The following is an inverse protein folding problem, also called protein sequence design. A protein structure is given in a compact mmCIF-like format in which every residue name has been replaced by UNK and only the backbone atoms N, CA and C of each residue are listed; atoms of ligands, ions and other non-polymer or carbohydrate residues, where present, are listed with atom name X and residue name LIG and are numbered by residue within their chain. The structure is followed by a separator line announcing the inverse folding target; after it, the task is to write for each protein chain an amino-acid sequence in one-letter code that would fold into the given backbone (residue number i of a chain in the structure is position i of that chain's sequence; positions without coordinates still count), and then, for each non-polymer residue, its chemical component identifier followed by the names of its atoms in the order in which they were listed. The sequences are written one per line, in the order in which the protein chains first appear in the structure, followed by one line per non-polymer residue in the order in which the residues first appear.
data_IF_164483304225
#
_entry.id   IF_164483304225
#
_cell.length_a   1.000
_cell.length_b   1.000
_cell.length_c   1.000
_cell.angle_alpha   90.00
_cell.angle_beta   90.00
_cell.angle_gamma   90.00
#
_symmetry.space_group_name_H-M   'P 1'
#
loop_
_entity.id
_entity.type
_entity.pdbx_description
1 polymer ?
#
# COMPACT_ATOMS: atom_id res chain seq x y z
N UNK A 1 -15.84 27.14 13.74
CA UNK A 1 -16.12 26.35 12.89
C UNK A 1 -15.06 25.58 12.41
N UNK A 2 -15.06 24.26 12.60
CA UNK A 2 -14.18 23.34 12.02
C UNK A 2 -13.17 23.89 10.75
N UNK A 3 -12.50 23.79 10.78
CA UNK A 3 -11.90 23.35 9.14
C UNK A 3 -11.42 21.89 8.75
N UNK A 4 -12.32 22.01 7.85
CA UNK A 4 -11.99 20.35 7.06
C UNK A 4 -11.02 20.13 6.25
N UNK A 5 -10.20 19.11 6.47
CA UNK A 5 -9.83 18.25 5.43
C UNK A 5 -10.29 17.97 4.15
N UNK A 6 -9.60 17.69 2.80
CA UNK A 6 -9.98 17.30 1.67
C UNK A 6 -10.46 16.12 1.40
N UNK A 7 -11.43 15.74 1.07
CA UNK A 7 -12.03 14.71 0.80
C UNK A 7 -11.47 13.78 0.23
N UNK A 8 -11.42 12.53 0.84
CA UNK A 8 -10.45 10.80 0.75
C UNK A 8 -9.06 11.54 1.59
N UNK A 9 -8.80 12.82 2.56
CA UNK A 9 -8.02 12.73 3.24
C UNK A 9 -8.34 12.03 4.24
N UNK A 10 -7.07 10.47 5.11
CA UNK A 10 -7.26 10.09 6.21
C UNK A 10 -7.43 10.83 7.54
N UNK A 11 -8.40 10.97 8.47
CA UNK A 11 -8.55 11.39 9.15
C UNK A 11 -8.98 10.78 10.45
N UNK A 12 -8.84 11.63 12.07
CA UNK A 12 -9.46 11.13 12.88
C UNK A 12 -10.55 11.92 13.16
N UNK A 13 -11.68 11.61 13.39
CA UNK A 13 -13.13 12.65 13.48
C UNK A 13 -13.52 12.35 15.36
N UNK A 14 -13.36 13.24 16.16
CA UNK A 14 -13.87 13.12 17.30
C UNK A 14 -15.41 13.76 17.37
N UNK A 15 -16.36 13.01 18.08
CA UNK A 15 -17.38 13.36 17.99
C UNK A 15 -18.29 13.33 19.15
N UNK A 16 -19.23 13.86 19.47
CA UNK A 16 -20.33 13.37 20.64
C UNK A 16 -21.43 12.48 20.33
N UNK A 17 -21.58 11.28 21.12
CA UNK A 17 -22.20 9.91 21.17
C UNK A 17 -23.86 11.41 21.98
N UNK A 18 -25.11 10.21 21.03
CA UNK A 18 -26.34 10.50 22.15
C UNK A 18 -25.88 11.04 23.56
N UNK A 19 -26.99 12.33 23.65
CA UNK A 19 -26.96 12.48 25.10
C UNK A 19 -27.42 10.91 26.02
N UNK A 20 -26.12 10.81 27.09
CA UNK A 20 -26.45 10.07 27.91
C UNK A 20 -25.55 8.32 27.42
N UNK A 21 -25.04 8.83 26.53
CA UNK A 21 -23.99 7.81 26.09
C UNK A 21 -22.71 8.00 27.17
N UNK A 22 -22.07 6.11 27.79
CA UNK A 22 -21.12 6.48 28.38
C UNK A 22 -19.76 5.74 27.38
N UNK A 23 -18.53 6.12 26.98
CA UNK A 23 -18.39 7.20 27.16
C UNK A 23 -19.02 8.21 26.25
N UNK A 24 -19.44 9.91 26.80
CA UNK A 24 -20.09 10.97 25.57
C UNK A 24 -19.28 11.73 24.56
N UNK A 25 -18.41 10.40 24.19
CA UNK A 25 -17.06 11.60 23.42
C UNK A 25 -16.45 9.71 22.21
N UNK A 26 -16.56 10.22 21.03
CA UNK A 26 -15.91 8.44 20.56
C UNK A 26 -15.32 9.29 19.14
N UNK A 27 -14.67 8.33 18.86
CA UNK A 27 -13.46 8.64 17.58
C UNK A 27 -13.66 7.51 16.43
N UNK A 28 -13.85 8.42 15.10
CA UNK A 28 -13.94 7.52 14.11
C UNK A 28 -12.40 8.13 13.47
N UNK A 29 -12.03 6.64 12.71
CA UNK A 29 -10.52 6.90 12.31
C UNK A 29 -11.04 6.12 10.48
N UNK A 30 -10.56 7.14 9.69
CA UNK A 30 -10.79 6.80 8.87
C UNK A 30 -10.55 7.48 7.35
N UNK A 31 -11.44 7.55 6.10
CA UNK A 31 -11.16 8.87 5.07
C UNK A 31 -12.58 9.33 5.28
N UNK A 32 -12.07 10.95 4.95
CA UNK A 32 -13.46 11.33 4.92
C UNK A 32 -14.21 11.23 3.87
N UNK A 33 -15.16 11.11 3.40
CA UNK A 33 -16.09 10.99 2.52
C UNK A 33 -17.21 12.35 2.23
N UNK A 34 -17.50 12.92 3.02
CA UNK A 34 -18.56 14.21 3.33
C UNK A 34 -18.53 14.61 4.29
N UNK A 35 -18.63 16.02 4.92
CA UNK A 35 -18.35 17.24 5.81
C UNK A 35 -20.26 17.84 5.98
N UNK A 36 -20.89 17.76 4.56
CA UNK A 36 -22.34 18.30 4.50
C UNK A 36 -22.96 17.33 4.22
N UNK A 37 -24.52 17.19 3.98
CA UNK A 37 -25.37 17.43 5.56
C UNK A 37 -24.46 16.80 6.71
N UNK A 38 -24.26 15.39 6.63
CA UNK A 38 -23.72 14.65 7.32
C UNK A 38 -21.83 14.52 7.39
N UNK A 39 -21.47 14.48 8.14
CA UNK A 39 -19.77 13.97 8.19
C UNK A 39 -20.08 12.51 8.13
N UNK A 40 -19.37 11.78 7.15
CA UNK A 40 -19.13 10.72 7.15
C UNK A 40 -17.55 10.28 6.78
N UNK A 41 -17.13 8.96 7.23
CA UNK A 41 -15.72 8.57 7.73
C UNK A 41 -15.77 7.27 7.31
N UNK A 42 -15.09 6.58 6.58
CA UNK A 42 -15.22 5.42 5.79
C UNK A 42 -13.74 4.67 6.28
N UNK A 43 -14.47 4.02 7.48
CA UNK A 43 -13.33 3.53 8.27
C UNK A 43 -12.22 2.06 7.68
N UNK A 44 -10.98 1.80 7.91
CA UNK A 44 -10.57 0.32 7.55
C UNK A 44 -11.24 -0.53 7.26
N UNK A 45 -12.03 -0.89 7.76
CA UNK A 45 -13.12 -2.35 7.97
C UNK A 45 -14.39 -1.71 6.22
N UNK A 46 -14.06 -0.20 5.89
CA UNK A 46 -15.29 -0.15 4.49
C UNK A 46 -16.49 0.39 5.95
N UNK A 47 -16.68 0.07 6.66
CA UNK A 47 -18.02 1.02 7.53
C UNK A 47 -17.98 2.31 7.32
N UNK A 48 -18.75 2.98 6.82
CA UNK A 48 -19.15 4.30 7.05
C UNK A 48 -19.40 4.55 8.44
N UNK A 49 -19.33 5.48 9.02
CA UNK A 49 -19.11 6.23 10.31
C UNK A 49 -19.52 7.28 10.17
N UNK A 50 -21.39 7.43 10.12
CA UNK A 50 -21.85 8.83 10.27
C UNK A 50 -21.82 9.98 11.34
N UNK A 51 -21.60 11.14 11.24
CA UNK A 51 -21.97 12.59 12.74
C UNK A 51 -22.76 13.54 12.47
N UNK A 52 -23.61 13.95 13.17
CA UNK A 52 -24.21 15.47 12.71
C UNK A 52 -22.81 16.37 12.63
N UNK A 53 -22.61 17.57 12.13
CA UNK A 53 -21.14 18.26 11.88
C UNK A 53 -20.75 18.79 13.05
N UNK A 54 -22.44 19.00 13.84
CA UNK A 54 -22.32 19.73 15.14
C UNK A 54 -22.21 18.95 16.18
N UNK A 55 -21.63 17.78 15.96
CA UNK A 55 -21.35 16.89 17.63
C UNK A 55 -20.36 16.90 17.33
N UNK A 56 -19.21 17.37 16.06
CA UNK A 56 -17.98 17.21 16.18
C UNK A 56 -17.02 17.90 16.64
N UNK A 57 -16.54 17.84 17.94
CA UNK A 57 -15.37 18.66 18.56
C UNK A 57 -13.93 18.57 18.11
N UNK A 58 -13.27 17.81 17.50
CA UNK A 58 -12.04 17.97 17.06
C UNK A 58 -11.89 16.72 15.37
N UNK A 59 -11.26 17.37 14.57
CA UNK A 59 -10.39 16.99 13.49
C UNK A 59 -9.20 16.71 13.04
N UNK A 60 -8.57 15.80 13.10
CA UNK A 60 -7.21 15.62 12.65
C UNK A 60 -6.53 14.58 11.41
N UNK A 61 -5.81 15.28 10.12
CA UNK A 61 -5.32 14.66 9.28
C UNK A 61 -4.53 13.62 9.72
N UNK A 62 -4.47 12.73 9.37
CA UNK A 62 -3.60 11.59 9.68
C UNK A 62 -2.56 11.21 8.29
N UNK A 63 -1.25 10.37 8.77
CA UNK A 63 -0.58 10.00 7.50
C UNK A 63 -1.25 8.63 7.11
N UNK A 64 -1.03 7.96 6.11
CA UNK A 64 -1.32 7.01 5.40
C UNK A 64 -0.96 5.96 6.70
N UNK A 65 -1.90 5.00 6.64
CA UNK A 65 -1.71 4.36 7.87
C UNK A 65 -0.71 2.95 7.49
N UNK A 66 0.29 3.17 8.99
CA UNK A 66 0.99 2.10 8.75
C UNK A 66 1.43 0.69 7.76
N UNK A 67 2.01 0.57 6.84
CA UNK A 67 1.66 -1.00 5.92
C UNK A 67 2.23 -1.70 6.52
N UNK A 68 2.06 -2.90 7.20
CA UNK A 68 2.68 -3.73 7.55
C UNK A 68 3.51 -4.64 6.57
N UNK A 69 4.44 -5.31 6.55
CA UNK A 69 5.37 -6.08 5.83
C UNK A 69 4.57 -7.10 5.45
N UNK A 70 4.11 -7.90 5.99
CA UNK A 70 2.94 -9.26 5.78
C UNK A 70 1.70 -8.28 4.23
N UNK A 71 1.41 -7.16 4.57
CA UNK A 71 0.51 -6.25 3.90
C UNK A 71 1.17 -6.24 2.05
N UNK A 72 2.36 -5.43 2.34
CA UNK A 72 3.52 -5.63 1.50
C UNK A 72 3.75 -6.74 0.47
N UNK A 73 4.11 -7.89 0.99
CA UNK A 73 4.18 -9.15 0.50
C UNK A 73 2.76 -9.62 -0.17
N UNK A 74 2.24 -9.84 0.47
CA UNK A 74 0.52 -10.18 -0.17
C UNK A 74 -0.19 -9.61 -1.49
N UNK A 75 0.34 -7.97 -1.26
CA UNK A 75 -0.01 -7.49 -2.38
C UNK A 75 1.07 -7.56 -4.09
N UNK A 76 2.67 -7.95 -3.84
CA UNK A 76 3.75 -8.21 -4.55
C UNK A 76 3.71 -9.13 -5.01
N UNK A 77 2.98 -10.45 -4.16
CA UNK A 77 2.59 -11.71 -4.67
C UNK A 77 1.76 -11.71 -5.80
N UNK A 78 0.51 -11.19 -4.82
CA UNK A 78 -0.77 -11.01 -5.75
C UNK A 78 0.09 -10.30 -7.32
N UNK A 79 0.36 -9.52 -7.84
CA UNK A 79 1.27 -8.46 -8.15
C UNK A 79 1.81 -9.86 -9.50
N UNK A 80 2.73 -10.07 -9.07
CA UNK A 80 3.77 -10.93 -9.73
C UNK A 80 2.86 -11.94 -10.15
N UNK A 81 1.73 -12.91 -9.60
CA UNK A 81 0.80 -13.70 -9.89
C UNK A 81 -0.15 -12.82 -11.37
N UNK A 82 -0.66 -11.98 -11.35
CA UNK A 82 -1.17 -11.35 -12.16
C UNK A 82 -0.28 -10.92 -13.66
N UNK A 83 1.43 -10.76 -13.13
CA UNK A 83 2.00 -11.28 -14.66
C UNK A 83 2.58 -12.36 -14.34
N UNK A 84 2.67 -13.00 -14.78
CA UNK A 84 3.71 -14.49 -14.74
C UNK A 84 4.53 -13.91 -15.58
N UNK A 85 5.76 -13.99 -15.42
CA UNK A 85 6.67 -14.35 -16.29
C UNK A 85 7.26 -15.86 -17.50
N UNK A 86 8.21 -15.62 -18.26
CA UNK A 86 7.93 -17.10 -19.05
C UNK A 86 9.00 -17.88 -18.02
N UNK A 87 9.84 -17.29 -17.48
CA UNK A 87 11.17 -17.87 -16.31
C UNK A 87 11.31 -17.30 -14.92
N UNK A 88 10.24 -17.95 -13.82
CA UNK A 88 10.38 -17.91 -12.48
C UNK A 88 10.95 -18.60 -12.02
N UNK A 89 11.63 -18.58 -10.62
CA UNK A 89 11.91 -19.60 -9.75
C UNK A 89 11.99 -19.03 -8.20
N UNK A 90 12.07 -19.74 -7.40
CA UNK A 90 12.36 -19.60 -6.02
C UNK A 90 13.56 -19.84 -5.54
N UNK A 91 14.34 -18.86 -4.64
CA UNK A 91 15.66 -19.27 -4.35
C UNK A 91 15.68 -18.36 -2.55
N UNK A 92 15.60 -19.31 -1.98
CA UNK A 92 15.70 -18.78 -0.26
C UNK A 92 14.64 -17.26 0.09
N UNK A 93 13.06 -17.77 -0.39
CA UNK A 93 12.21 -16.80 -0.66
C UNK A 93 12.57 -15.78 -1.19
N UNK A 94 13.04 -15.48 -2.09
CA UNK A 94 13.10 -14.72 -3.04
C UNK A 94 12.58 -15.42 -4.43
N UNK A 95 11.47 -14.49 -5.20
CA UNK A 95 10.96 -15.06 -6.47
C UNK A 95 11.53 -14.39 -7.88
N UNK A 96 12.44 -14.80 -8.59
CA UNK A 96 13.63 -14.60 -9.42
C UNK A 96 12.78 -14.50 -10.41
N UNK A 97 12.89 -13.30 -11.85
CA UNK A 97 12.21 -13.49 -12.87
C UNK A 97 12.99 -12.55 -13.88
N UNK A 98 12.75 -12.81 -14.93
CA UNK A 98 13.96 -12.20 -15.99
C UNK A 98 13.63 -11.12 -15.94
N UNK A 99 13.00 -10.22 -15.75
CA UNK A 99 13.38 -8.72 -15.30
C UNK A 99 13.90 -8.26 -14.10
N UNK A 100 13.55 -9.16 -12.92
CA UNK A 100 14.25 -8.62 -11.68
C UNK A 100 13.78 -9.86 -10.45
N UNK A 101 14.31 -9.48 -9.51
CA UNK A 101 14.35 -10.53 -8.39
C UNK A 101 13.11 -9.43 -6.78
N UNK A 102 12.99 -10.09 -6.52
CA UNK A 102 11.62 -9.86 -5.93
C UNK A 102 11.37 -10.46 -4.36
N UNK A 103 11.92 -9.91 -2.85
CA UNK A 103 12.34 -10.86 -1.71
C UNK A 103 10.13 -10.54 -1.27
N UNK A 104 9.94 -11.85 -1.65
CA UNK A 104 8.40 -12.57 -1.46
C UNK A 104 8.11 -13.14 -0.27
N UNK A 105 8.92 -13.77 0.13
CA UNK A 105 8.70 -14.34 1.23
C UNK A 105 9.33 -14.20 2.33
N UNK A 106 8.78 -14.49 3.95
CA UNK A 106 9.33 -13.58 4.94
C UNK A 106 10.75 -14.36 5.26
N UNK A 107 11.34 -15.47 4.69
CA UNK A 107 12.46 -16.07 4.70
C UNK A 107 13.79 -15.47 4.10
N UNK A 108 13.43 -14.16 2.95
CA UNK A 108 14.48 -14.12 2.11
C UNK A 108 15.26 -13.13 2.98
N UNK A 109 16.72 -13.18 2.47
CA UNK A 109 17.78 -12.21 3.43
C UNK A 109 18.82 -11.91 2.38
N UNK A 110 19.24 -10.76 2.47
CA UNK A 110 20.54 -10.09 1.30
C UNK A 110 21.36 -11.49 1.29
N UNK A 111 22.25 -12.26 2.52
CA UNK A 111 22.85 -13.28 2.06
C UNK A 111 22.68 -14.04 0.68
N UNK A 112 21.63 -14.14 0.07
CA UNK A 112 21.12 -14.89 -1.16
C UNK A 112 21.69 -14.02 -2.22
N UNK A 113 22.01 -12.58 -2.30
CA UNK A 113 22.67 -11.72 -3.10
C UNK A 113 23.26 -12.37 -4.28
N UNK A 114 24.63 -13.04 -3.85
CA UNK A 114 25.33 -13.58 -4.64
C UNK A 114 24.72 -15.03 -5.60
N UNK A 115 24.05 -15.40 -4.54
CA UNK A 115 23.39 -16.81 -6.05
C UNK A 115 22.52 -16.29 -6.62
N UNK A 116 21.88 -14.82 -6.14
CA UNK A 116 20.70 -14.46 -7.38
C UNK A 116 21.53 -14.13 -8.63
N UNK A 117 22.84 -13.19 -8.28
CA UNK A 117 23.61 -12.50 -9.37
C UNK A 117 24.36 -14.17 -10.11
N UNK A 118 24.46 -15.07 -9.59
CA UNK A 118 24.65 -16.14 -10.53
C UNK A 118 23.66 -16.78 -11.57
N UNK A 119 22.62 -17.09 -10.60
CA UNK A 119 21.71 -17.17 -11.54
C UNK A 119 20.94 -16.26 -13.02
N UNK A 120 21.19 -15.19 -12.98
CA UNK A 120 20.80 -14.09 -14.00
C UNK A 120 22.53 -14.19 -14.70
N UNK A 121 23.39 -14.76 -14.11
CA UNK A 121 24.80 -14.68 -15.10
C UNK A 121 24.69 -15.45 -16.02
N UNK A 122 24.02 -16.80 -15.74
CA UNK A 122 23.84 -17.92 -16.27
C UNK A 122 23.03 -18.06 -17.10
N UNK A 123 22.11 -17.39 -17.34
CA UNK A 123 21.20 -16.98 -18.64
C UNK A 123 21.16 -15.48 -19.36
N UNK A 124 22.55 -15.24 -19.29
CA UNK A 124 23.20 -14.09 -19.89
C UNK A 124 22.40 -12.47 -19.50
N UNK A 125 21.64 -12.49 -18.44
CA UNK A 125 20.55 -11.51 -18.33
C UNK A 125 21.19 -10.15 -17.34
N UNK A 126 20.87 -9.11 -16.89
CA UNK A 126 21.68 -8.51 -16.40
C UNK A 126 20.43 -8.57 -14.99
N UNK A 127 21.65 -8.87 -13.76
CA UNK A 127 20.99 -8.87 -12.18
C UNK A 127 20.57 -8.00 -11.61
N UNK A 128 19.13 -7.70 -11.70
CA UNK A 128 18.15 -6.26 -10.84
C UNK A 128 17.36 -6.82 -9.72
N UNK A 129 17.27 -6.43 -8.65
CA UNK A 129 16.68 -6.70 -7.35
C UNK A 129 15.38 -5.51 -7.33
N UNK A 130 13.99 -5.95 -7.00
CA UNK A 130 13.10 -5.20 -6.34
C UNK A 130 12.72 -5.30 -5.16
N UNK A 131 13.57 -4.12 -4.43
CA UNK A 131 12.73 -4.05 -2.92
C UNK A 131 12.02 -3.03 -2.54
N UNK A 132 11.00 -3.98 -2.59
CA UNK A 132 9.55 -3.20 -1.95
C UNK A 132 9.93 -2.72 -0.31
N UNK A 133 9.44 -1.36 0.19
CA UNK A 133 9.65 -1.15 1.66
C UNK A 133 9.42 -1.48 2.59
N UNK A 134 10.43 -1.96 3.54
CA UNK A 134 10.07 -2.57 4.77
C UNK A 134 10.47 -4.08 4.71
N UNK A 135 10.69 -4.52 3.22
CA UNK A 135 10.79 -5.84 3.22
C UNK A 135 12.38 -6.37 3.26
N UNK A 136 13.17 -5.74 2.95
CA UNK A 136 15.10 -5.69 3.10
C UNK A 136 15.25 -4.62 3.10
N UNK A 137 16.61 -4.44 3.91
CA UNK A 137 17.67 -3.44 4.25
C UNK A 137 17.96 -3.14 2.95
N UNK A 138 18.07 -1.61 2.02
CA UNK A 138 18.76 -1.83 1.17
C UNK A 138 20.22 -1.99 1.50
N UNK A 139 20.86 -2.78 0.50
CA UNK A 139 22.74 -2.86 0.48
C UNK A 139 23.68 -1.39 0.79
N UNK A 140 24.06 -1.56 1.26
CA UNK A 140 24.95 -0.29 1.38
C UNK A 140 25.97 -0.16 0.22
N UNK A 141 25.81 1.41 -0.04
CA UNK A 141 26.58 1.32 -1.82
C UNK A 141 25.82 0.87 -2.87
N UNK A 142 24.60 0.78 -2.60
CA UNK A 142 23.96 0.76 -3.93
C UNK A 142 23.02 1.76 -4.24
N UNK A 143 22.69 2.60 -5.03
CA UNK A 143 21.83 3.65 -5.04
C UNK A 143 20.82 3.39 -6.22
N UNK A 144 18.98 3.22 -5.47
CA UNK A 144 18.04 2.79 -7.08
C UNK A 144 18.38 3.50 -8.00
N UNK A 145 17.89 2.57 -9.42
CA UNK A 145 18.09 3.20 -10.41
C UNK A 145 16.56 3.66 -10.98
N UNK A 146 16.00 2.79 -10.36
CA UNK A 146 14.51 3.87 -10.14
C UNK A 146 13.32 3.63 -9.19
N UNK A 147 12.57 4.50 -8.93
CA UNK A 147 11.88 3.98 -7.77
C UNK A 147 10.33 4.41 -8.42
N UNK A 148 9.39 3.55 -7.38
CA UNK A 148 8.06 3.54 -7.99
C UNK A 148 7.18 3.14 -6.67
N UNK A 149 5.75 3.73 -7.10
CA UNK A 149 4.98 4.01 -5.73
C UNK A 149 3.86 3.03 -6.06
N UNK A 150 3.80 2.14 -5.50
CA UNK A 150 2.32 1.27 -5.30
C UNK A 150 1.00 1.46 -4.75
N UNK A 151 0.45 1.92 -5.77
CA UNK A 151 -1.03 2.43 -4.74
C UNK A 151 -2.13 1.42 -5.17
N UNK A 152 -2.92 1.86 -4.22
CA UNK A 152 -4.20 1.00 -3.91
C UNK A 152 -5.35 1.50 -4.14
N UNK A 153 -6.36 1.14 -4.55
CA UNK A 153 -7.84 1.71 -4.15
C UNK A 153 -8.61 0.46 -3.63
N UNK A 154 -9.18 0.66 -2.63
CA UNK A 154 -10.08 -0.28 -1.76
C UNK A 154 -11.44 -0.58 -2.78
N UNK A 155 -11.54 -1.88 -3.32
CA UNK A 155 -12.53 -2.03 -4.47
C UNK A 155 -14.04 -1.22 -3.20
N UNK A 156 -14.83 -1.51 -4.31
CA UNK A 156 -16.26 -0.67 -3.65
C UNK A 156 -16.67 -2.37 -2.99
N UNK A 157 -17.34 -2.44 -1.25
CA UNK A 157 -17.67 -3.01 -0.34
C UNK A 157 -18.68 -3.51 -1.24
N UNK A 158 -19.23 -4.80 -1.89
CA UNK A 158 -20.46 -4.93 -2.09
C UNK A 158 -21.15 -4.98 -1.40
N UNK A 159 -22.89 -4.72 -1.04
CA UNK A 159 -23.98 -4.52 0.06
C UNK A 159 -23.70 -6.10 0.55
N UNK A 160 -23.24 -6.11 1.63
CA UNK A 160 -22.95 -6.91 2.88
C UNK A 160 -24.07 -8.51 2.34
N UNK A 161 -23.76 -9.28 1.26
CA UNK A 161 -24.52 -10.60 1.22
C UNK A 161 -23.42 -12.06 0.88
N UNK A 162 -22.33 -11.85 1.55
CA UNK A 162 -21.53 -13.04 1.35
C UNK A 162 -20.24 -12.97 2.01
N UNK A 163 -20.10 -13.86 2.70
CA UNK A 163 -18.51 -14.06 4.18
C UNK A 163 -17.30 -14.54 3.24
N UNK A 164 -17.03 -13.47 2.67
CA UNK A 164 -15.45 -13.17 2.04
C UNK A 164 -14.67 -12.29 2.67
N UNK A 165 -13.27 -12.70 2.86
CA UNK A 165 -12.67 -12.04 3.48
C UNK A 165 -11.72 -11.56 2.49
N UNK A 166 -12.01 -9.74 2.99
CA UNK A 166 -11.54 -9.10 2.19
C UNK A 166 -9.54 -9.09 2.16
N UNK A 167 -9.21 -10.05 2.07
CA UNK A 167 -7.76 -9.91 1.66
C UNK A 167 -6.96 -9.72 0.00
N UNK A 168 -8.16 -10.03 -0.57
CA UNK A 168 -6.99 -9.44 -2.16
C UNK A 168 -7.35 -7.72 -1.86
N UNK A 169 -6.51 -6.81 -2.19
CA UNK A 169 -5.92 -5.48 -2.73
C UNK A 169 -6.88 -5.64 -3.52
N UNK A 170 -7.78 -4.33 -3.30
CA UNK A 170 -8.86 -3.62 -4.42
C UNK A 170 -7.73 -3.65 -5.96
N UNK A 171 -7.96 -3.14 -6.66
CA UNK A 171 -7.30 -1.87 -8.41
C UNK A 171 -5.97 -1.87 -8.08
N UNK A 172 -4.81 -1.99 -8.14
CA UNK A 172 -3.34 -1.42 -8.05
C UNK A 172 -2.92 -1.05 -9.00
N UNK A 173 -2.32 0.48 -8.81
CA UNK A 173 -1.25 0.64 -10.26
C UNK A 173 0.29 0.56 -9.06
N UNK A 174 1.04 0.84 -10.06
CA UNK A 174 2.24 0.82 -10.07
C UNK A 174 2.76 2.30 -10.61
N UNK A 175 3.30 3.37 -10.03
CA UNK A 175 3.35 4.35 -10.81
C UNK A 175 4.64 4.67 -10.26
N UNK A 176 6.19 5.55 -11.61
CA UNK A 176 7.52 5.82 -11.21
C UNK A 176 6.98 7.13 -10.03
N UNK A 177 8.54 6.89 -9.25
CA UNK A 177 7.77 7.87 -8.02
C UNK A 177 8.13 9.39 -8.58
N UNK A 178 9.01 9.55 -9.86
CA UNK A 178 8.99 11.19 -10.56
C UNK A 178 8.06 11.69 -11.51
N UNK A 179 6.89 10.46 -11.74
CA UNK A 179 6.02 11.06 -12.51
C UNK A 179 4.74 11.50 -11.23
N UNK A 180 4.96 12.61 -11.04
CA UNK A 180 3.74 13.58 -10.16
C UNK A 180 2.54 13.71 -10.81
N UNK A 181 2.78 13.75 -12.12
CA UNK A 181 1.31 13.49 -13.01
C UNK A 181 0.24 12.46 -13.02
N UNK A 182 1.30 11.66 -13.24
CA UNK A 182 0.61 10.16 -12.92
C UNK A 182 -0.32 9.50 -11.68
N UNK A 183 0.74 10.14 -10.66
CA UNK A 183 0.42 9.99 -8.99
C UNK A 183 -0.62 11.16 -9.17
N UNK A 184 -1.15 12.38 -9.13
CA UNK A 184 -2.10 12.86 -9.03
C UNK A 184 -3.68 12.22 -9.75
N UNK A 185 -3.17 12.04 -10.74
CA UNK A 185 -3.93 11.53 -11.70
C UNK A 185 -4.47 9.89 -10.81
N UNK A 186 -4.12 9.38 -10.33
CA UNK A 186 -3.94 8.10 -9.66
C UNK A 186 -5.28 8.53 -8.20
N UNK A 187 -4.77 9.36 -7.67
CA UNK A 187 -4.54 9.81 -6.05
C UNK A 187 -6.21 10.36 -6.81
N UNK A 188 -6.53 11.34 -7.50
CA UNK A 188 -8.12 11.83 -8.51
C UNK A 188 -9.03 10.45 -8.63
N UNK A 189 -8.76 9.29 -8.27
CA UNK A 189 -9.49 8.21 -8.99
C UNK A 189 -9.25 7.12 -7.44
N UNK A 190 -9.40 7.78 -6.59
CA UNK A 190 -9.42 7.30 -5.39
C UNK A 190 -7.97 6.25 -5.17
N UNK A 191 -7.27 6.40 -5.71
CA UNK A 191 -6.15 5.45 -5.22
C UNK A 191 -5.06 5.89 -3.99
N UNK A 192 -4.92 4.94 -3.42
CA UNK A 192 -3.65 6.19 -2.19
C UNK A 192 -2.40 5.03 -2.27
N UNK A 193 -1.14 5.67 -1.81
CA UNK A 193 -0.07 5.04 -1.35
C UNK A 193 -0.12 4.10 -0.79
N UNK A 194 0.48 2.76 -0.96
CA UNK A 194 0.52 1.04 -0.36
C UNK A 194 2.35 1.48 0.45
N UNK A 195 2.81 1.45 -0.79
CA UNK A 195 4.29 1.60 -0.43
C UNK A 195 5.24 1.90 -1.28
N UNK A 196 6.30 2.03 -1.27
CA UNK A 196 7.01 2.24 -2.53
C UNK A 196 8.12 0.68 -2.29
N UNK A 197 8.36 1.23 -3.61
CA UNK A 197 9.43 -0.06 -4.69
C UNK A 197 10.33 0.63 -5.37
N UNK A 198 11.93 -0.15 -4.79
CA UNK A 198 13.15 0.28 -5.49
C UNK A 198 13.70 -0.64 -6.12
N UNK A 199 14.21 -0.13 -7.10
CA UNK A 199 15.10 -1.30 -8.54
C UNK A 199 16.53 -0.92 -8.18
N UNK A 200 17.06 -2.02 -8.29
CA UNK A 200 18.26 -1.23 -7.90
C UNK A 200 19.41 -2.93 -9.02
N UNK A 201 19.90 -2.09 -10.20
CA UNK A 201 21.13 -2.78 -10.94
C UNK A 201 22.09 -3.41 -9.83
N UNK A 202 22.38 -4.61 -10.14
CA UNK A 202 23.84 -5.33 -9.22
C UNK A 202 25.10 -5.53 -10.88
N UNK A 203 25.74 -5.41 -10.34
CA UNK A 203 27.20 -5.48 -11.46
C UNK A 203 27.25 -6.94 -11.68
N UNK A 204 27.08 -7.62 -13.10
CA UNK A 204 27.46 -8.94 -13.28
C UNK A 204 28.94 -9.07 -12.66
N UNK A 205 29.20 -10.16 -12.18
CA UNK A 205 30.72 -9.78 -12.22
C UNK A 205 31.60 -10.80 -12.92
#
# INVERSE_FOLDING_TARGET
MISWPGLGTRVTVRYRRRAGSIPPLTDAVGHLLAVDPVVRVQTKSGTVVECAPTDVVAVRELTDAPVRASEIRALEQAAAASWPDTHETWLDGWLLRTDFAVPLDISARADSIPAIVAWYADRGLPPRLLIPDRLLAVPAGLSPEREQRMLVRAAPVPDAAAGVTPDMPGAYVCVDERDTDAIARAEAQGFRLHHRRRFFRLAAR
#
